data_IF_214291883518
#
_entry.id   IF_214291883518
#
_cell.length_a   1.000
_cell.length_b   1.000
_cell.length_c   1.000
_cell.angle_alpha   90.00
_cell.angle_beta   90.00
_cell.angle_gamma   90.00
#
_symmetry.space_group_name_H-M   'P 1'
#
loop_
_entity.id
_entity.type
_entity.pdbx_description
1 polymer ?
#
# COMPACT_ATOMS: atom_id res chain seq x y z
N UNK A 1 6.58 -6.61 -9.11
CA UNK A 1 6.38 -6.70 -7.21
C UNK A 1 7.39 -6.50 -6.56
N UNK A 2 8.34 -7.73 -6.45
CA UNK A 2 9.07 -7.71 -5.21
C UNK A 2 10.37 -6.79 -5.29
N UNK A 3 10.44 -6.43 -6.29
CA UNK A 3 11.46 -4.96 -6.92
C UNK A 3 11.03 -3.28 -6.16
N UNK A 4 9.29 -3.34 -6.36
CA UNK A 4 8.84 -2.33 -5.70
C UNK A 4 8.59 -2.64 -4.37
N UNK A 5 8.79 -3.32 -3.63
CA UNK A 5 8.61 -3.47 -2.22
C UNK A 5 10.22 -3.01 -1.55
N UNK A 6 10.87 -3.67 -2.56
CA UNK A 6 12.48 -3.71 -1.69
C UNK A 6 13.10 -2.30 -1.49
N UNK A 7 12.03 -1.09 -3.12
CA UNK A 7 13.41 0.28 -2.99
C UNK A 7 12.10 0.83 -2.15
N UNK A 8 10.69 0.53 -1.36
CA UNK A 8 10.55 1.38 -0.98
C UNK A 8 10.78 0.57 0.91
N UNK A 9 11.17 -0.50 0.86
CA UNK A 9 11.67 -0.55 2.17
C UNK A 9 13.30 0.05 2.23
N UNK A 10 14.31 0.49 1.30
CA UNK A 10 15.14 0.97 1.27
C UNK A 10 14.90 2.67 2.13
N UNK A 11 14.28 3.07 1.09
CA UNK A 11 13.64 4.37 0.93
C UNK A 11 12.53 4.67 2.29
N UNK A 12 12.35 3.52 3.64
CA UNK A 12 11.67 3.91 4.66
C UNK A 12 10.38 4.03 4.53
N UNK A 13 9.93 3.88 4.05
CA UNK A 13 8.12 4.14 3.46
C UNK A 13 7.69 3.46 3.59
N UNK A 14 8.11 2.04 4.24
CA UNK A 14 7.41 1.08 4.46
C UNK A 14 8.16 0.02 5.40
N UNK A 15 7.62 -0.46 6.19
CA UNK A 15 8.23 -1.63 7.09
C UNK A 15 7.52 -3.02 7.26
N UNK A 16 8.43 -3.95 7.76
CA UNK A 16 7.52 -5.12 8.17
C UNK A 16 6.24 -4.41 9.64
N UNK A 17 4.77 -5.13 9.28
CA UNK A 17 4.29 -4.81 10.70
C UNK A 17 3.43 -5.89 11.15
N UNK A 18 3.54 -6.20 12.69
CA UNK A 18 2.71 -7.75 12.96
C UNK A 18 1.29 -6.81 13.36
N UNK A 19 0.70 -5.84 12.69
CA UNK A 19 -0.97 -5.83 12.88
C UNK A 19 -1.42 -6.50 12.50
N UNK A 20 -2.51 -7.02 13.52
CA UNK A 20 -3.92 -8.00 13.11
C UNK A 20 -4.39 -7.54 11.97
N UNK A 21 -4.44 -6.10 11.78
CA UNK A 21 -5.21 -5.57 10.52
C UNK A 21 -4.27 -5.70 9.21
N UNK A 22 -5.13 -6.39 8.32
CA UNK A 22 -4.72 -6.06 6.85
C UNK A 22 -5.59 -5.78 5.82
N UNK A 23 -5.01 -5.30 4.76
CA UNK A 23 -5.70 -4.59 3.97
C UNK A 23 -5.13 -4.74 2.39
N UNK A 24 -6.06 -5.61 1.71
CA UNK A 24 -5.51 -5.89 0.04
C UNK A 24 -4.42 -4.91 -0.76
N UNK A 25 -3.82 -5.34 -1.75
CA UNK A 25 -2.85 -4.96 -2.32
C UNK A 25 -3.27 -4.89 -3.73
N UNK A 26 -3.43 -3.99 -4.65
CA UNK A 26 -3.90 -3.91 -5.95
C UNK A 26 -2.48 -3.30 -7.03
N UNK A 27 -2.16 -4.12 -7.63
CA UNK A 27 -1.04 -3.21 -8.84
C UNK A 27 -1.69 -2.67 -10.26
N UNK A 28 -1.94 -1.86 -10.65
CA UNK A 28 -2.61 -0.97 -11.56
C UNK A 28 -1.71 -0.48 -12.91
N UNK A 29 -1.34 -1.00 -13.96
CA UNK A 29 -0.71 -0.58 -15.30
C UNK A 29 -1.23 0.64 -15.70
N UNK A 30 -0.27 1.84 -15.68
CA UNK A 30 -0.21 2.81 -16.39
C UNK A 30 -0.25 3.19 -17.66
N UNK A 31 -0.31 3.77 -18.04
CA UNK A 31 -0.18 4.61 -19.57
C UNK A 31 1.45 4.26 -20.12
N UNK A 32 2.54 4.43 -19.13
CA UNK A 32 3.81 4.45 -19.76
C UNK A 32 4.29 3.14 -19.33
N UNK A 33 3.52 1.88 -19.18
CA UNK A 33 4.18 0.32 -18.70
C UNK A 33 4.67 0.53 -17.71
N UNK A 34 4.59 1.33 -16.72
CA UNK A 34 5.27 1.14 -15.18
C UNK A 34 4.08 0.37 -14.70
N UNK A 35 4.02 -0.43 -13.33
CA UNK A 35 3.10 -0.68 -12.06
C UNK A 35 2.92 0.52 -10.94
N UNK A 36 1.26 0.93 -10.68
CA UNK A 36 1.59 1.92 -9.41
C UNK A 36 1.02 0.73 -8.79
N UNK A 37 1.47 0.61 -7.19
CA UNK A 37 1.15 0.21 -6.04
C UNK A 37 -0.62 0.80 -5.65
N UNK A 38 -1.29 0.12 -5.19
CA UNK A 38 -2.31 0.47 -4.66
C UNK A 38 -2.72 -0.28 -3.25
N UNK A 39 -3.08 0.64 -2.01
CA UNK A 39 -3.42 -0.22 -1.09
C UNK A 39 -5.50 -0.05 -1.05
N UNK A 40 -5.65 -1.26 -1.03
CA UNK A 40 -7.28 -0.74 -0.91
C UNK A 40 -7.54 -0.36 0.39
N UNK A 41 -7.81 1.06 1.03
CA UNK A 41 -8.09 1.40 2.07
C UNK A 41 -9.62 1.38 2.50
N UNK A 42 -10.80 0.80 1.41
CA UNK A 42 -11.98 1.04 1.66
C UNK A 42 -13.01 1.33 3.05
N UNK A 43 -12.53 -0.26 3.35
CA UNK A 43 -12.60 -0.92 4.60
C UNK A 43 -12.11 -0.17 5.93
N UNK A 44 -10.74 0.22 5.84
CA UNK A 44 -10.11 0.72 6.89
C UNK A 44 -10.28 2.42 7.01
N UNK A 45 -10.97 3.30 6.04
CA UNK A 45 -11.56 4.29 6.20
C UNK A 45 -12.75 4.31 6.64
N UNK A 46 -13.52 3.18 6.78
CA UNK A 46 -15.20 3.07 7.75
C UNK A 46 -14.74 2.83 8.48
N UNK A 47 -13.91 2.37 9.40
CA UNK A 47 -12.97 2.31 10.82
C UNK A 47 -12.82 3.51 11.44
N UNK A 48 -11.96 4.04 10.74
CA UNK A 48 -11.05 5.19 10.97
C UNK A 48 -12.14 6.48 11.09
N UNK A 49 -12.42 6.91 12.57
CA UNK A 49 -12.85 8.18 12.63
C UNK A 49 -12.09 9.56 12.03
N UNK A 50 -12.32 10.26 11.02
CA UNK A 50 -11.31 11.50 10.23
C UNK A 50 -11.53 12.63 11.85
N UNK A 51 -10.38 12.57 12.08
CA UNK A 51 -10.16 14.23 13.07
C UNK A 51 -9.93 14.78 12.09
N UNK A 52 -10.48 16.20 12.07
CA UNK A 52 -9.98 17.47 11.60
C UNK A 52 -9.46 18.90 12.46
#
# INVERSE_FOLDING_TARGET
IKKHFKENLEKGFIRKSTSPACAPILFVKKKDDTLRLYVDYRKLNDIIIRTH
#
